data_IF_709068550541
#
_entry.id   IF_709068550541
#
_cell.length_a   1.000
_cell.length_b   1.000
_cell.length_c   1.000
_cell.angle_alpha   90.00
_cell.angle_beta   90.00
_cell.angle_gamma   90.00
#
_symmetry.space_group_name_H-M   'P 1'
#
loop_
_entity.id
_entity.type
_entity.pdbx_description
1 polymer ?
#
# COMPACT_ATOMS: atom_id res chain seq x y z
N UNK A 1 -29.58 -5.62 -15.14
CA UNK A 1 -28.05 -5.88 -15.32
C UNK A 1 -27.41 -5.37 -14.30
N UNK A 2 -26.09 -6.08 -13.97
CA UNK A 2 -25.22 -5.83 -12.79
C UNK A 2 -24.32 -4.52 -13.34
N UNK A 3 -24.08 -3.25 -12.50
CA UNK A 3 -23.14 -2.38 -12.34
C UNK A 3 -21.40 -2.91 -12.33
N UNK A 4 -21.29 -2.41 -13.76
CA UNK A 4 -19.73 -2.88 -13.85
C UNK A 4 -18.68 -2.40 -12.81
N UNK A 5 -18.77 -3.20 -11.44
CA UNK A 5 -17.74 -2.58 -10.88
C UNK A 5 -16.52 -3.85 -10.78
N UNK A 6 -15.65 -2.89 -10.81
CA UNK A 6 -14.19 -3.24 -10.76
C UNK A 6 -14.22 -4.78 -9.76
N UNK A 7 -13.35 -5.47 -10.38
CA UNK A 7 -13.06 -6.58 -9.38
C UNK A 7 -12.19 -6.22 -8.69
N UNK A 8 -11.49 -6.38 -7.39
CA UNK A 8 -11.10 -6.47 -6.31
C UNK A 8 -10.50 -7.63 -6.35
N UNK A 9 -8.98 -7.82 -6.45
CA UNK A 9 -8.10 -8.30 -6.58
C UNK A 9 -7.50 -8.21 -4.68
N UNK A 10 -6.90 -8.81 -3.78
CA UNK A 10 -6.37 -8.51 -2.46
C UNK A 10 -5.40 -10.09 -2.57
N UNK A 11 -4.10 -9.15 -2.39
CA UNK A 11 -2.67 -9.89 -2.72
C UNK A 11 -1.95 -10.14 -1.62
N UNK A 12 -1.61 -10.89 -0.22
CA UNK A 12 -1.00 -10.80 0.25
C UNK A 12 0.79 -10.98 0.14
N UNK A 13 1.61 -10.12 0.24
CA UNK A 13 2.75 -10.08 0.18
C UNK A 13 3.53 -9.98 1.28
N UNK A 14 4.64 -11.41 1.71
CA UNK A 14 4.91 -11.17 2.65
C UNK A 14 6.12 -10.05 2.79
N UNK A 15 6.20 -9.96 4.48
CA UNK A 15 7.20 -8.91 4.92
C UNK A 15 7.65 -9.05 6.28
N UNK A 16 9.36 -9.40 6.48
CA UNK A 16 9.43 -9.67 7.34
C UNK A 16 9.86 -11.20 7.97
N UNK A 17 9.08 -11.62 8.70
CA UNK A 17 9.20 -13.32 9.30
C UNK A 17 7.67 -13.60 9.29
N UNK A 18 6.84 -12.76 10.16
CA UNK A 18 5.64 -13.00 10.36
C UNK A 18 4.29 -11.97 9.90
N UNK A 19 4.58 -10.71 8.78
CA UNK A 19 4.18 -9.82 8.59
C UNK A 19 3.89 -9.96 6.87
N UNK A 20 2.47 -9.26 6.79
CA UNK A 20 1.97 -9.37 5.36
C UNK A 20 1.84 -7.87 4.69
N UNK A 21 2.03 -7.51 4.00
CA UNK A 21 1.49 -6.31 2.95
C UNK A 21 -0.10 -6.61 2.42
N UNK A 22 -1.06 -5.94 2.14
CA UNK A 22 -1.97 -6.30 1.70
C UNK A 22 -1.50 -5.41 0.39
N UNK A 23 -1.94 -5.79 -0.93
CA UNK A 23 -1.81 -5.28 -2.44
C UNK A 23 -3.08 -5.52 -2.91
N UNK A 24 -3.69 -4.59 -3.06
CA UNK A 24 -5.27 -4.19 -3.30
C UNK A 24 -5.32 -3.79 -5.20
N UNK A 25 -5.84 -4.79 -5.78
CA UNK A 25 -6.07 -4.42 -7.50
C UNK A 25 -7.01 -4.37 -7.55
N UNK A 26 -7.66 -3.92 -9.42
CA UNK A 26 -9.16 -3.62 -9.67
C UNK A 26 -9.10 -3.86 -11.27
N UNK A 27 -7.86 -4.42 -11.48
CA UNK A 27 -7.30 -4.77 -13.12
C UNK A 27 -7.04 -3.43 -13.76
N UNK A 28 -7.25 -2.45 -13.43
CA UNK A 28 -6.70 -1.10 -13.74
C UNK A 28 -5.21 -1.24 -13.52
N UNK A 29 -4.09 -0.01 -13.82
CA UNK A 29 -2.70 -0.41 -13.55
C UNK A 29 -2.70 0.80 -12.36
N UNK A 30 -3.22 1.13 -11.56
CA UNK A 30 -3.20 1.60 -10.39
C UNK A 30 -3.44 0.80 -9.06
N UNK A 31 -3.19 0.98 -8.38
CA UNK A 31 -2.88 0.15 -7.00
C UNK A 31 -3.24 0.37 -5.63
N UNK A 32 -3.64 -0.41 -4.31
CA UNK A 32 -2.79 0.54 -3.50
C UNK A 32 -2.39 -0.40 -2.40
N UNK A 33 -1.87 -0.57 -1.58
CA UNK A 33 -1.46 -1.19 -0.52
C UNK A 33 -1.98 -0.78 1.09
N UNK A 34 -1.75 -1.67 1.91
CA UNK A 34 -2.10 -1.83 3.19
C UNK A 34 -1.09 -2.11 4.20
N UNK A 35 -0.52 -1.37 4.75
CA UNK A 35 0.37 -1.28 6.29
C UNK A 35 1.78 -2.03 5.25
N UNK A 36 2.43 -1.07 4.55
CA UNK A 36 3.92 -1.44 4.11
C UNK A 36 4.80 -1.20 4.68
N UNK A 37 4.96 -2.64 6.02
CA UNK A 37 5.89 -2.35 6.81
C UNK A 37 7.68 -2.27 6.01
N UNK A 38 7.59 -2.68 4.96
CA UNK A 38 8.57 -2.96 4.22
C UNK A 38 8.49 -2.03 2.60
N UNK A 39 9.43 -1.37 1.95
CA UNK A 39 8.73 -1.06 0.76
C UNK A 39 9.39 -2.14 -0.15
N UNK A 40 10.40 -2.88 -0.16
CA UNK A 40 11.26 -3.74 -1.13
C UNK A 40 9.83 -4.77 -1.12
N UNK A 41 9.09 -5.72 -0.95
CA UNK A 41 7.96 -6.74 -1.43
C UNK A 41 7.62 -5.01 -2.27
N UNK A 42 6.98 -4.62 -2.12
CA UNK A 42 6.13 -3.67 -2.69
C UNK A 42 6.33 -3.47 -3.61
N UNK A 43 7.84 -2.84 -4.19
CA UNK A 43 8.54 -2.45 -5.11
C UNK A 43 8.52 -3.73 -6.13
N UNK A 44 8.99 -4.89 -5.86
CA UNK A 44 8.82 -5.59 -6.83
C UNK A 44 7.56 -6.01 -7.17
N UNK A 45 6.53 -6.30 -6.29
CA UNK A 45 5.16 -6.30 -7.02
C UNK A 45 5.03 -5.37 -7.80
N UNK A 46 5.13 -4.12 -7.96
CA UNK A 46 4.86 -3.18 -8.61
C UNK A 46 5.59 -3.25 -10.26
N UNK A 47 7.01 -3.41 -9.96
CA UNK A 47 8.03 -4.04 -11.48
C UNK A 47 7.31 -5.30 -12.00
N UNK A 48 7.04 -5.87 -11.50
CA UNK A 48 6.40 -7.20 -11.88
C UNK A 48 5.32 -7.32 -12.93
N UNK A 49 4.09 -6.65 -11.85
CA UNK A 49 2.91 -6.54 -12.45
C UNK A 49 2.52 -5.32 -13.55
N UNK A 50 3.83 -4.40 -13.43
CA UNK A 50 3.56 -3.45 -14.10
C UNK A 50 2.68 -2.35 -13.43
N UNK A 51 2.43 -2.03 -12.44
CA UNK A 51 1.05 -1.51 -11.79
C UNK A 51 2.13 0.28 -10.84
N UNK A 52 1.38 1.15 -10.75
CA UNK A 52 1.82 2.45 -10.18
C UNK A 52 1.06 2.28 -8.52
N UNK A 53 1.65 2.60 -7.69
CA UNK A 53 1.07 2.49 -6.59
C UNK A 53 0.92 3.86 -5.92
N UNK A 54 -0.71 4.48 -6.14
CA UNK A 54 -1.29 5.35 -6.04
C UNK A 54 -1.86 5.92 -4.56
N UNK A 55 -2.00 4.34 -3.68
CA UNK A 55 -2.97 4.68 -1.93
C UNK A 55 -1.98 3.78 -1.57
N UNK A 56 -1.58 4.18 -0.02
CA UNK A 56 -1.13 4.01 0.91
C UNK A 56 -1.90 3.99 2.21
N UNK A 57 -2.61 2.57 3.07
CA UNK A 57 -3.13 2.89 4.00
C UNK A 57 -3.00 2.59 4.74
N UNK A 58 -2.87 2.93 5.79
CA UNK A 58 -2.23 2.45 7.42
C UNK A 58 -3.25 2.32 8.06
N UNK A 59 -3.03 1.52 8.74
CA UNK A 59 -3.98 1.30 10.14
C UNK A 59 -3.87 1.27 11.24
N UNK A 60 -2.63 1.75 11.66
CA UNK A 60 -1.67 1.80 13.06
C UNK A 60 -0.54 2.16 12.79
N UNK A 61 0.15 2.68 13.63
CA UNK A 61 1.62 3.33 13.58
C UNK A 61 2.97 2.48 13.85
N UNK A 62 2.38 1.09 14.08
CA UNK A 62 3.89 0.44 14.59
C UNK A 62 5.07 0.30 13.30
N UNK A 63 6.40 0.04 13.55
CA UNK A 63 7.38 0.18 12.39
C UNK A 63 6.84 -1.03 11.60
N UNK A 64 6.78 -2.09 11.90
CA UNK A 64 6.69 -3.08 11.32
C UNK A 64 5.50 -3.18 10.20
N UNK A 65 4.15 -2.18 9.88
CA UNK A 65 3.55 -1.87 9.80
C UNK A 65 3.36 -0.23 8.91
N UNK A 66 4.40 0.27 9.01
CA UNK A 66 4.30 1.52 8.10
C UNK A 66 5.82 1.73 7.79
N UNK A 67 6.84 0.60 7.95
CA UNK A 67 8.18 1.54 7.78
C UNK A 67 8.67 2.03 6.65
N UNK A 68 8.11 1.46 5.70
CA UNK A 68 8.00 1.34 4.35
C UNK A 68 7.04 2.55 3.62
N UNK A 69 5.95 2.95 4.05
CA UNK A 69 4.87 4.26 3.45
C UNK A 69 6.00 5.40 3.36
N UNK A 70 6.68 5.94 3.78
CA UNK A 70 7.47 7.50 3.38
C UNK A 70 8.21 7.04 2.24
N UNK A 71 8.86 5.99 2.07
CA UNK A 71 9.83 5.49 0.87
C UNK A 71 9.33 4.88 -0.16
N UNK A 72 7.73 4.87 -0.18
CA UNK A 72 6.68 4.56 -1.19
C UNK A 72 6.26 5.91 -1.73
N UNK A 73 6.32 6.56 -0.90
CA UNK A 73 4.94 7.65 -1.11
C UNK A 73 6.28 8.53 -1.88
N UNK A 74 7.59 8.64 -0.99
CA UNK A 74 8.52 9.61 -2.02
C UNK A 74 8.89 9.22 -3.31
N UNK A 75 9.21 7.67 -3.19
CA UNK A 75 9.21 7.35 -4.92
C UNK A 75 7.98 7.03 -5.56
N UNK A 76 6.64 7.29 -5.10
CA UNK A 76 5.55 6.46 -6.14
C UNK A 76 4.88 7.83 -6.37
N UNK A 77 4.80 9.04 -5.74
CA UNK A 77 3.89 9.94 -5.40
C UNK A 77 2.65 9.52 -4.66
N UNK A 78 2.19 8.06 -4.27
CA UNK A 78 1.19 7.89 -3.80
C UNK A 78 0.66 8.82 -2.25
N UNK A 79 -0.57 8.69 -2.47
CA UNK A 79 -1.21 9.35 -1.19
C UNK A 79 -1.33 8.36 -0.12
N UNK A 80 -1.51 9.30 1.03
CA UNK A 80 -1.40 8.64 2.37
C UNK A 80 -2.47 8.38 3.02
N UNK A 81 -3.20 7.98 3.25
CA UNK A 81 -4.19 7.33 4.55
C UNK A 81 -4.22 6.81 5.32
N UNK A 82 -4.53 7.01 6.73
CA UNK A 82 -4.44 6.31 8.30
C UNK A 82 -4.99 7.38 9.17
N UNK A 83 -5.07 6.49 10.57
CA UNK A 83 -5.73 7.39 11.81
C UNK A 83 -4.76 8.58 11.73
N UNK A 84 -5.44 9.70 12.45
CA UNK A 84 -4.89 11.33 12.43
C UNK A 84 -3.54 11.18 13.85
N UNK A 85 -2.33 10.72 12.94
CA UNK A 85 -1.44 10.56 14.39
C UNK A 85 -0.13 10.94 14.19
N UNK A 86 0.47 12.05 14.50
CA UNK A 86 1.39 13.11 14.26
C UNK A 86 2.65 11.71 14.43
N UNK A 87 2.66 10.65 14.96
CA UNK A 87 3.73 9.51 14.74
C UNK A 87 3.70 9.11 13.14
N UNK A 88 2.89 9.11 12.49
CA UNK A 88 2.69 8.47 10.98
C UNK A 88 3.64 8.95 10.12
N UNK A 89 4.83 8.56 9.30
CA UNK A 89 5.39 10.02 8.51
C UNK A 89 4.76 9.65 6.73
N UNK A 90 4.90 10.95 6.61
CA UNK A 90 4.16 11.14 4.95
C UNK A 90 3.05 10.71 4.82
N UNK A 91 1.83 11.42 6.22
CA UNK A 91 0.42 10.88 6.06
C UNK A 91 -0.12 12.29 5.10
N UNK A 92 -0.89 11.96 4.29
CA UNK A 92 -1.23 13.09 3.38
C UNK A 92 -3.02 13.01 4.31
N UNK A 93 -3.67 11.91 4.44
CA UNK A 93 -4.91 12.46 5.04
C UNK A 93 -5.50 11.36 6.44
N UNK A 94 -6.48 11.70 6.61
CA UNK A 94 -6.55 11.34 8.01
C UNK A 94 -8.12 10.40 8.01
#
# INVERSE_FOLDING_TARGET
MEPNLPELTVTALPAFSDNYIWLITTGAAECAVVDPGDAEPVRRALRHDGLELAYILLTHHHADHIGGAAALAAATGAQVFGPHDARIPGQSRS
#
